data_IF_897601506877
#
_entry.id   IF_897601506877
#
_cell.length_a   1.000
_cell.length_b   1.000
_cell.length_c   1.000
_cell.angle_alpha   90.00
_cell.angle_beta   90.00
_cell.angle_gamma   90.00
#
_symmetry.space_group_name_H-M   'P 1'
#
loop_
_entity.id
_entity.type
_entity.pdbx_description
1 polymer ?
#
# COMPACT_ATOMS: atom_id res chain seq x y z
N UNK A 1 50.67 -35.41 -8.07
CA UNK A 1 49.63 -35.19 -7.40
C UNK A 1 48.98 -33.78 -7.04
N UNK A 2 49.87 -32.80 -7.28
CA UNK A 2 49.09 -31.29 -7.18
C UNK A 2 47.75 -30.52 -8.37
N UNK A 3 47.87 -31.23 -9.38
CA UNK A 3 46.88 -30.37 -10.46
C UNK A 3 45.52 -31.29 -10.06
N UNK A 4 44.78 -32.23 -9.58
CA UNK A 4 43.86 -33.01 -9.07
C UNK A 4 43.23 -32.23 -8.11
N UNK A 5 43.68 -31.84 -6.83
CA UNK A 5 43.08 -30.96 -5.92
C UNK A 5 42.88 -29.77 -6.40
N UNK A 6 43.48 -28.95 -6.96
CA UNK A 6 42.40 -27.78 -7.58
C UNK A 6 41.38 -27.68 -8.24
N UNK A 7 41.45 -29.01 -8.91
CA UNK A 7 39.92 -29.22 -9.98
C UNK A 7 38.98 -29.35 -9.17
N UNK A 8 39.19 -29.86 -7.42
CA UNK A 8 38.00 -31.04 -6.68
C UNK A 8 37.65 -29.32 -5.83
N UNK A 9 38.60 -28.28 -5.82
CA UNK A 9 38.07 -26.81 -4.78
C UNK A 9 37.04 -25.75 -6.19
N UNK A 10 37.46 -25.85 -7.25
CA UNK A 10 36.72 -25.54 -8.23
C UNK A 10 35.32 -26.04 -8.53
N UNK A 11 34.97 -26.86 -8.18
CA UNK A 11 33.87 -27.75 -8.09
C UNK A 11 32.68 -27.53 -6.79
N UNK A 12 33.07 -26.76 -5.70
CA UNK A 12 32.44 -26.69 -4.72
C UNK A 12 32.15 -25.83 -4.71
N UNK A 13 32.96 -24.33 -4.80
CA UNK A 13 31.93 -22.84 -5.65
C UNK A 13 30.38 -22.66 -5.94
N UNK A 14 30.25 -23.81 -7.12
CA UNK A 14 29.08 -23.75 -7.72
C UNK A 14 27.47 -24.12 -7.09
N UNK A 15 27.97 -24.37 -6.10
CA UNK A 15 26.52 -24.72 -5.03
C UNK A 15 25.83 -23.50 -4.06
N UNK A 16 26.05 -22.49 -5.01
CA UNK A 16 25.94 -21.43 -3.92
C UNK A 16 24.78 -21.07 -4.48
N UNK A 17 23.56 -20.93 -3.49
CA UNK A 17 22.38 -20.35 -3.66
C UNK A 17 21.32 -20.45 -4.81
N UNK A 18 20.84 -21.40 -4.86
CA UNK A 18 19.66 -21.87 -5.32
C UNK A 18 18.12 -21.81 -4.37
N UNK A 19 17.98 -20.51 -3.20
CA UNK A 19 17.17 -20.35 -2.83
C UNK A 19 16.08 -19.74 -2.76
N UNK A 20 15.33 -20.59 -3.81
CA UNK A 20 14.30 -20.45 -4.25
C UNK A 20 13.15 -21.35 -3.23
N UNK A 21 12.50 -20.32 -2.06
CA UNK A 21 11.99 -20.87 -1.01
C UNK A 21 10.24 -21.36 -1.65
N UNK A 22 9.84 -22.09 -1.15
CA UNK A 22 8.10 -22.45 -1.86
C UNK A 22 7.48 -21.61 -2.44
N UNK A 23 7.14 -22.01 -3.86
CA UNK A 23 6.06 -21.31 -4.34
C UNK A 23 5.34 -20.27 -3.86
N UNK A 24 5.02 -19.25 -4.08
CA UNK A 24 3.66 -18.28 -3.31
C UNK A 24 2.18 -18.58 -3.75
N UNK A 25 1.81 -18.95 -2.65
CA UNK A 25 -0.02 -19.29 -2.43
C UNK A 25 -0.63 -18.55 -3.21
N UNK A 26 -1.25 -18.66 -4.52
CA UNK A 26 -2.49 -17.69 -5.27
C UNK A 26 -3.03 -16.63 -4.24
N UNK A 27 -3.88 -17.57 -2.81
CA UNK A 27 -4.18 -16.55 -2.12
C UNK A 27 -3.62 -15.02 -1.61
N UNK A 28 -2.07 -15.37 -1.53
CA UNK A 28 -1.18 -14.02 -0.82
C UNK A 28 -1.31 -13.39 -2.22
N UNK A 29 -1.43 -13.42 -3.74
CA UNK A 29 -1.80 -13.00 -4.43
C UNK A 29 -2.76 -11.97 -5.04
N UNK A 30 -3.89 -12.48 -4.22
CA UNK A 30 -5.13 -12.32 -4.27
C UNK A 30 -5.39 -11.37 -3.38
N UNK A 31 -4.98 -11.69 -2.12
CA UNK A 31 -5.31 -10.38 -1.13
C UNK A 31 -4.23 -9.28 -0.96
N UNK A 32 -3.17 -9.67 -1.86
CA UNK A 32 -2.54 -8.41 -2.26
C UNK A 32 -3.44 -7.61 -3.23
N UNK A 33 -3.83 -8.13 -4.53
CA UNK A 33 -4.52 -7.17 -5.10
C UNK A 33 -5.90 -6.46 -4.49
N UNK A 34 -6.45 -7.37 -3.83
CA UNK A 34 -7.84 -6.66 -3.00
C UNK A 34 -7.42 -5.77 -2.29
N UNK A 35 -5.89 -5.45 -1.52
CA UNK A 35 -5.48 -4.45 -0.74
C UNK A 35 -5.45 -3.22 -1.38
N UNK A 36 -4.61 -3.37 -2.49
CA UNK A 36 -4.43 -2.21 -3.34
C UNK A 36 -5.79 -1.81 -4.08
N UNK A 37 -7.14 -2.75 -4.18
CA UNK A 37 -7.96 -2.40 -5.02
C UNK A 37 -8.86 -1.51 -3.33
N UNK A 38 -8.95 -1.84 -2.50
CA UNK A 38 -9.45 -0.77 -1.35
C UNK A 38 -9.00 0.55 -1.05
N UNK A 39 -7.60 0.44 -1.61
CA UNK A 39 -6.77 1.73 -1.41
C UNK A 39 -7.10 2.92 -2.29
N UNK A 40 -7.49 2.33 -3.53
CA UNK A 40 -8.26 2.73 -4.52
C UNK A 40 -9.72 3.14 -4.71
N UNK A 41 -10.18 2.56 -3.72
CA UNK A 41 -11.71 2.66 -3.33
C UNK A 41 -11.74 3.53 -2.61
N UNK A 42 -10.79 3.79 -1.36
CA UNK A 42 -11.29 4.88 -0.45
C UNK A 42 -10.43 5.97 -1.19
N UNK A 43 -9.76 6.10 -2.19
CA UNK A 43 -9.69 7.53 -2.23
C UNK A 43 -8.23 7.75 -2.85
N UNK A 44 -7.22 6.70 -2.47
CA UNK A 44 -5.85 6.71 -2.35
C UNK A 44 -5.25 7.35 -3.96
N UNK A 45 -5.55 7.19 -5.04
CA UNK A 45 -5.47 7.98 -6.10
C UNK A 45 -5.14 9.97 -6.04
N UNK A 46 -5.91 9.93 -5.37
CA UNK A 46 -6.38 11.73 -5.21
C UNK A 46 -5.05 11.68 -3.55
N UNK A 47 -5.41 11.12 -2.34
CA UNK A 47 -5.13 11.76 -1.23
C UNK A 47 -3.46 10.97 -0.88
N UNK A 48 -3.41 9.59 -1.80
CA UNK A 48 -1.97 9.29 -1.22
C UNK A 48 -1.63 8.46 -2.20
N UNK A 49 -0.83 9.33 -3.61
CA UNK A 49 -0.66 8.65 -5.22
C UNK A 49 0.73 7.80 -4.58
N UNK A 50 1.80 8.41 -3.96
CA UNK A 50 2.64 8.10 -3.86
C UNK A 50 2.62 6.63 -3.19
N UNK A 51 1.73 6.51 -2.24
CA UNK A 51 2.02 5.02 -1.66
C UNK A 51 1.56 3.99 -2.21
N UNK A 52 0.14 4.53 -2.78
CA UNK A 52 -0.54 3.49 -4.28
C UNK A 52 0.43 3.00 -5.02
N UNK A 53 1.12 3.89 -5.49
CA UNK A 53 2.72 3.94 -6.60
C UNK A 53 3.20 2.89 -6.34
N UNK A 54 4.05 2.74 -4.90
CA UNK A 54 4.60 2.18 -4.10
C UNK A 54 4.11 0.72 -4.27
N UNK A 55 2.78 0.57 -4.18
CA UNK A 55 1.82 -0.65 -3.38
C UNK A 55 2.10 -1.23 -5.00
N UNK A 56 1.65 -1.02 -5.70
CA UNK A 56 1.48 -1.17 -7.10
C UNK A 56 2.67 -1.74 -7.92
N UNK A 57 3.85 -1.08 -7.84
CA UNK A 57 5.40 -1.21 -8.14
C UNK A 57 5.73 -2.73 -7.75
N UNK A 58 5.61 -2.93 -6.22
CA UNK A 58 5.56 -3.78 -5.49
C UNK A 58 5.36 -5.16 -5.82
N UNK A 59 3.78 -4.93 -6.14
CA UNK A 59 3.05 -6.24 -6.50
C UNK A 59 3.40 -6.53 -7.71
N UNK A 60 3.88 -5.57 -9.09
CA UNK A 60 4.35 -6.06 -10.07
C UNK A 60 5.64 -7.17 -9.94
N UNK A 61 6.29 -6.51 -8.92
CA UNK A 61 7.68 -7.18 -8.77
C UNK A 61 7.59 -8.54 -8.40
N UNK A 62 6.84 -8.56 -7.20
CA UNK A 62 6.15 -9.82 -6.61
C UNK A 62 5.53 -10.88 -7.53
N UNK A 63 5.02 -10.60 -8.68
CA UNK A 63 4.16 -11.22 -9.22
C UNK A 63 5.56 -11.45 -10.85
N UNK A 64 6.48 -10.45 -10.73
CA UNK A 64 7.24 -11.14 -11.60
C UNK A 64 8.21 -12.51 -11.04
N UNK A 65 8.70 -12.08 -9.38
CA UNK A 65 9.25 -13.05 -8.79
C UNK A 65 8.44 -14.78 -8.79
N UNK A 66 7.10 -14.48 -8.70
CA UNK A 66 6.31 -15.29 -8.64
C UNK A 66 6.23 -16.51 -10.00
N UNK A 67 6.40 -15.50 -10.68
CA UNK A 67 6.18 -16.18 -12.27
C UNK A 67 7.94 -17.37 -12.35
N UNK A 68 9.12 -16.51 -11.71
CA UNK A 68 10.63 -17.19 -12.13
C UNK A 68 10.58 -18.07 -10.70
N UNK A 69 9.42 -18.64 -10.01
CA UNK A 69 9.96 -19.37 -8.63
C UNK A 69 10.80 -18.62 -8.02
N UNK A 70 11.15 -17.65 -7.92
CA UNK A 70 11.83 -17.02 -6.70
C UNK A 70 10.98 -16.83 -5.54
N UNK A 71 10.14 -17.72 -5.05
CA UNK A 71 9.08 -17.87 -3.74
C UNK A 71 9.63 -16.73 -2.44
N UNK A 72 10.63 -16.84 -1.76
CA UNK A 72 10.85 -16.08 -0.97
C UNK A 72 11.31 -14.72 -1.66
N UNK A 73 11.17 -14.02 -2.37
CA UNK A 73 11.25 -12.68 -3.28
C UNK A 73 10.10 -12.27 -3.30
N UNK A 74 9.36 -12.96 -3.94
CA UNK A 74 8.03 -12.83 -4.37
C UNK A 74 7.05 -12.41 -3.14
N UNK A 75 7.28 -13.02 -1.72
CA UNK A 75 6.71 -13.21 -0.59
C UNK A 75 7.07 -11.66 -0.36
N UNK A 76 8.15 -11.36 -0.39
CA UNK A 76 8.48 -10.32 0.46
C UNK A 76 8.13 -9.18 -0.47
N UNK A 77 8.27 -9.22 -1.57
CA UNK A 77 7.75 -8.15 -2.58
C UNK A 77 6.25 -7.81 -2.39
N UNK A 78 5.27 -8.88 -2.22
CA UNK A 78 3.94 -9.09 -2.00
C UNK A 78 3.37 -8.36 -0.78
N UNK A 79 4.61 -8.55 0.16
CA UNK A 79 3.89 -7.67 1.85
C UNK A 79 4.26 -6.53 1.85
N UNK A 80 5.31 -6.30 1.05
CA UNK A 80 5.36 -4.94 0.70
C UNK A 80 4.37 -3.98 0.28
N UNK A 81 4.43 -4.80 -1.26
CA UNK A 81 3.17 -4.34 -1.32
C UNK A 81 1.43 -3.87 -0.90
N UNK A 82 1.54 -5.07 -0.05
CA UNK A 82 0.25 -4.90 1.02
C UNK A 82 0.17 -3.93 1.98
N UNK A 83 1.92 -3.65 2.46
CA UNK A 83 1.96 -2.66 3.39
C UNK A 83 1.62 -1.38 3.04
N UNK A 84 2.10 -0.99 1.73
CA UNK A 84 2.22 0.38 1.00
C UNK A 84 0.38 0.56 0.64
N UNK A 85 -0.11 -0.77 0.42
CA UNK A 85 -1.94 -0.49 0.03
C UNK A 85 -2.45 -0.15 1.20
N UNK A 86 -2.15 -0.62 2.50
CA UNK A 86 -2.88 -0.63 3.34
C UNK A 86 -2.75 1.39 3.99
N UNK A 87 -1.21 1.58 4.08
CA UNK A 87 -0.76 2.88 4.06
C UNK A 87 -1.86 4.00 3.79
N UNK A 88 -1.80 3.74 1.92
CA UNK A 88 -2.45 4.30 1.27
C UNK A 88 -3.75 4.56 1.54
N UNK A 89 -4.30 3.18 1.92
CA UNK A 89 -6.08 3.37 2.63
C UNK A 89 -6.08 4.17 3.70
N UNK A 90 -4.82 4.04 4.76
CA UNK A 90 -5.40 4.62 5.50
C UNK A 90 -5.44 6.36 6.03
N UNK A 91 -4.48 6.86 4.70
CA UNK A 91 -3.90 8.13 4.93
C UNK A 91 -5.13 8.83 3.89
N UNK A 92 -5.44 8.18 2.84
CA UNK A 92 -7.07 8.75 2.17
C UNK A 92 -8.10 8.63 3.05
N UNK A 93 -8.25 7.63 3.57
CA UNK A 93 -9.18 7.88 4.96
C UNK A 93 -9.32 9.03 5.73
N UNK A 94 -8.22 9.16 6.13
CA UNK A 94 -7.71 10.49 7.32
C UNK A 94 -7.93 11.97 6.61
N UNK A 95 -7.32 12.32 4.96
CA UNK A 95 -7.74 13.24 4.51
C UNK A 95 -9.07 13.84 4.22
N UNK A 96 -9.74 12.42 3.78
CA UNK A 96 -11.81 12.53 3.40
C UNK A 96 -12.51 12.93 4.59
N UNK A 97 -11.98 12.10 5.78
CA UNK A 97 -12.61 12.73 7.15
C UNK A 97 -11.93 14.17 7.66
N UNK A 98 -10.89 14.76 7.38
CA UNK A 98 -10.51 15.86 7.93
C UNK A 98 -11.28 16.75 7.01
N UNK A 99 -11.44 16.66 5.75
CA UNK A 99 -11.87 17.19 4.76
C UNK A 99 -13.80 17.41 5.46
N UNK A 100 -14.01 16.22 5.29
CA UNK A 100 -15.86 16.07 6.21
C UNK A 100 -15.72 17.33 7.41
N UNK A 101 -14.85 17.09 8.71
CA UNK A 101 -14.96 18.02 9.48
C UNK A 101 -14.75 19.38 9.50
N UNK A 102 -13.91 19.52 8.17
CA UNK A 102 -13.80 21.10 8.04
C UNK A 102 -15.14 21.87 7.28
N UNK A 103 -15.77 20.75 6.34
CA UNK A 103 -17.27 20.77 5.72
C UNK A 103 -18.23 21.11 7.17
N UNK A 104 -18.57 20.49 8.06
CA UNK A 104 -18.98 20.88 8.91
C UNK A 104 -19.17 21.83 10.41
N UNK A 105 -17.93 22.29 10.10
CA UNK A 105 -17.55 23.22 10.57
C UNK A 105 -17.80 24.56 9.89
N UNK A 106 -17.87 24.74 8.60
CA UNK A 106 -17.96 25.78 7.94
C UNK A 106 -19.89 25.56 8.15
N UNK A 107 -20.49 25.10 7.92
CA UNK A 107 -22.00 24.99 8.40
C UNK A 107 -22.39 25.20 9.99
N UNK A 108 -21.61 24.63 10.62
CA UNK A 108 -22.33 25.08 12.30
C UNK A 108 -21.29 26.42 12.21
N UNK A 109 -20.69 27.35 11.75
CA UNK A 109 -20.07 28.72 11.41
C UNK A 109 -21.39 29.43 10.71
N UNK A 110 -21.77 28.65 9.81
CA UNK A 110 -23.25 29.98 9.01
C UNK A 110 -24.34 29.54 9.62
N UNK A 111 -24.71 28.41 10.34
CA UNK A 111 -25.71 28.70 11.38
C UNK A 111 -25.98 29.55 12.62
N UNK A 112 -24.23 29.72 12.94
CA UNK A 112 -24.46 30.22 14.29
C UNK A 112 -24.61 31.82 13.75
N UNK A 113 -23.79 32.45 12.88
CA UNK A 113 -24.28 33.78 12.23
C UNK A 113 -26.20 34.22 11.39
N UNK A 114 -26.80 33.08 11.05
CA UNK A 114 -27.93 32.81 11.38
C UNK A 114 -28.97 33.01 12.20
N UNK A 115 -28.14 32.48 13.65
CA UNK A 115 -29.41 32.60 14.49
C UNK A 115 -29.00 33.75 15.10
N UNK A 116 -27.99 34.32 14.99
CA UNK A 116 -27.59 35.56 15.50
C UNK A 116 -28.67 36.64 14.58
N UNK A 117 -28.20 36.47 13.62
CA UNK A 117 -29.01 37.36 12.95
C UNK A 117 -30.91 37.34 12.99
N UNK A 118 -31.15 36.09 13.10
CA UNK A 118 -32.71 36.07 13.82
C UNK A 118 -33.08 36.50 14.89
N UNK A 119 -31.83 36.29 15.84
CA UNK A 119 -32.24 36.89 17.16
C UNK A 119 -32.06 38.56 17.57
N UNK A 120 -31.42 39.42 16.14
CA UNK A 120 -31.16 40.74 16.14
C UNK A 120 -32.66 41.60 15.41
N UNK A 121 -33.16 40.56 14.77
CA UNK A 121 -34.28 41.11 13.94
C UNK A 121 -34.97 40.89 14.90
N UNK A 122 -35.70 40.07 15.85
CA UNK A 122 -36.59 39.71 16.43
C UNK A 122 -36.92 40.97 17.81
N UNK A 123 -35.48 41.38 18.27
CA UNK A 123 -35.23 42.65 18.93
C UNK A 123 -35.76 43.62 18.51
N UNK A 124 -35.72 44.10 17.59
CA UNK A 124 -35.59 45.57 16.20
C UNK A 124 -37.42 45.07 15.99
N UNK A 125 -38.42 44.86 15.69
CA UNK A 125 -39.49 44.77 15.25
C UNK A 125 -40.09 46.04 14.45
#
# INVERSE_FOLDING_TARGET
>A
MRRGALLLLALALAAGCASSGPPVEPALLAETEAAIHRAEGAGAREHASDLLARARRAWDEGRLASSRVEGETARRRLDEARAYAEAAEAQANAERLKSEAASLRREADELEVKTRQIREQSRNP
#
